data_IF_401702965367
#
_entry.id   IF_401702965367
#
_cell.length_a   1.000
_cell.length_b   1.000
_cell.length_c   1.000
_cell.angle_alpha   90.00
_cell.angle_beta   90.00
_cell.angle_gamma   90.00
#
_symmetry.space_group_name_H-M   'P 1'
#
loop_
_entity.id
_entity.type
_entity.pdbx_description
1 polymer ?
#
# COMPACT_ATOMS: atom_id res chain seq x y z
N UNK A 1 12.29 18.98 -21.83
CA UNK A 1 13.35 18.86 -21.98
C UNK A 1 14.45 19.37 -22.59
N UNK A 2 15.30 19.84 -22.48
CA UNK A 2 16.27 20.66 -22.86
C UNK A 2 17.08 19.92 -23.53
N UNK A 3 17.58 19.42 -24.99
CA UNK A 3 17.99 18.88 -25.60
C UNK A 3 18.43 19.12 -26.74
N UNK A 4 19.95 19.68 -26.96
CA UNK A 4 20.40 20.40 -28.25
C UNK A 4 21.86 20.72 -28.42
N UNK A 5 22.94 20.73 -29.12
CA UNK A 5 23.81 21.76 -28.76
C UNK A 5 23.59 22.94 -29.20
N UNK A 6 24.28 24.08 -27.64
CA UNK A 6 23.99 25.24 -27.92
C UNK A 6 25.74 25.79 -27.86
N UNK A 7 25.89 26.88 -27.97
CA UNK A 7 27.03 27.70 -28.39
C UNK A 7 27.00 29.29 -28.10
N UNK A 8 28.04 29.22 -27.39
CA UNK A 8 28.00 30.85 -26.61
C UNK A 8 29.07 31.78 -27.84
N UNK A 9 28.56 32.91 -28.24
CA UNK A 9 29.53 34.06 -28.88
C UNK A 9 29.91 35.48 -28.07
N UNK A 10 30.77 35.53 -27.59
CA UNK A 10 31.41 36.85 -26.62
C UNK A 10 32.56 37.12 -28.02
N UNK A 11 32.12 39.18 -28.49
CA UNK A 11 33.51 39.21 -29.30
C UNK A 11 33.21 39.05 -30.38
N UNK A 12 32.23 38.27 -30.85
CA UNK A 12 32.70 37.36 -32.06
C UNK A 12 33.18 36.35 -32.75
N UNK A 13 34.20 35.87 -31.39
CA UNK A 13 34.19 34.47 -31.36
C UNK A 13 33.27 33.51 -31.10
N UNK A 14 33.12 31.89 -31.36
CA UNK A 14 31.75 31.36 -31.11
C UNK A 14 33.09 30.39 -30.06
N UNK A 15 32.51 30.19 -29.07
CA UNK A 15 33.19 28.99 -28.22
C UNK A 15 32.88 27.65 -28.41
N UNK A 16 32.81 27.14 -27.81
CA UNK A 16 32.74 25.65 -27.96
C UNK A 16 31.55 24.97 -27.94
N UNK A 17 30.96 23.89 -28.92
CA UNK A 17 29.59 23.30 -29.01
C UNK A 17 29.34 22.48 -27.45
N UNK A 18 28.54 22.71 -26.69
CA UNK A 18 28.07 22.02 -25.86
C UNK A 18 26.64 21.08 -25.60
N UNK A 19 26.48 19.89 -25.87
CA UNK A 19 25.71 18.78 -26.21
C UNK A 19 25.15 19.02 -25.05
N UNK A 20 23.66 19.38 -24.60
CA UNK A 20 23.02 19.50 -23.22
C UNK A 20 21.68 18.10 -23.95
N UNK A 21 21.88 17.09 -22.90
CA UNK A 21 21.07 16.14 -23.02
C UNK A 21 20.41 16.11 -21.98
N UNK A 22 19.32 17.05 -21.20
CA UNK A 22 18.36 16.55 -19.90
C UNK A 22 17.06 15.81 -20.32
N UNK A 23 16.73 15.21 -19.55
CA UNK A 23 15.12 14.79 -19.28
C UNK A 23 14.83 15.12 -17.80
N UNK A 24 13.73 15.79 -18.21
CA UNK A 24 13.19 16.79 -16.86
C UNK A 24 12.23 15.68 -16.90
N UNK A 25 12.30 15.13 -15.25
CA UNK A 25 11.13 14.16 -15.18
C UNK A 25 10.16 14.93 -13.87
N UNK A 26 9.09 15.17 -14.15
CA UNK A 26 7.77 15.55 -13.01
C UNK A 26 7.31 14.72 -12.39
N UNK A 27 7.77 13.30 -12.12
CA UNK A 27 6.89 12.38 -11.36
C UNK A 27 7.63 11.32 -11.06
N UNK A 28 9.33 11.53 -11.21
CA UNK A 28 10.27 10.17 -10.80
C UNK A 28 10.25 10.30 -9.29
N UNK A 29 9.59 9.13 -8.84
CA UNK A 29 9.70 8.53 -7.68
C UNK A 29 11.62 7.99 -7.74
N UNK A 30 11.93 8.34 -6.90
CA UNK A 30 13.58 8.08 -6.55
C UNK A 30 13.32 6.60 -5.25
N UNK A 31 12.79 5.39 -6.38
CA UNK A 31 12.71 4.42 -5.16
C UNK A 31 14.16 3.85 -5.32
N UNK A 32 14.63 4.38 -3.89
CA UNK A 32 16.06 3.68 -2.62
C UNK A 32 15.60 2.75 -1.96
N UNK A 33 16.07 1.57 -2.40
CA UNK A 33 16.16 0.72 -1.73
C UNK A 33 15.55 0.40 -0.08
N UNK A 34 15.91 1.50 0.46
CA UNK A 34 14.80 1.56 1.86
C UNK A 34 13.03 1.79 1.40
N UNK A 35 13.06 2.63 0.36
CA UNK A 35 11.42 3.21 0.20
C UNK A 35 10.77 1.38 -0.74
N UNK A 36 11.89 0.80 -1.66
CA UNK A 36 10.80 -0.77 -2.06
C UNK A 36 10.93 -1.05 -0.91
N UNK A 37 11.80 -1.64 0.11
CA UNK A 37 11.84 -2.58 0.88
C UNK A 37 10.71 -2.36 2.09
N UNK A 38 10.37 -1.10 2.43
CA UNK A 38 9.20 -0.48 3.31
C UNK A 38 7.82 -1.17 2.29
N UNK A 39 7.73 -0.81 1.04
CA UNK A 39 6.28 -0.63 0.68
C UNK A 39 6.25 -2.71 0.45
N UNK A 40 7.30 -3.55 0.33
CA UNK A 40 7.22 -4.80 0.32
C UNK A 40 6.96 -5.51 1.75
N UNK A 41 7.23 -4.72 2.86
CA UNK A 41 7.35 -5.12 3.94
C UNK A 41 5.53 -5.08 4.66
N UNK A 42 5.37 -3.30 3.83
CA UNK A 42 3.96 -3.43 4.38
C UNK A 42 2.65 -4.31 3.51
N UNK A 43 3.01 -4.54 2.55
CA UNK A 43 2.20 -5.23 1.83
C UNK A 43 2.01 -6.89 2.44
N UNK A 44 3.29 -6.97 2.89
CA UNK A 44 3.29 -8.57 3.54
C UNK A 44 2.33 -8.64 4.69
N UNK A 45 2.72 -7.21 5.50
CA UNK A 45 1.96 -7.10 6.52
C UNK A 45 0.33 -7.05 6.37
N UNK A 46 -0.35 -6.50 5.57
CA UNK A 46 -1.20 -6.16 5.18
C UNK A 46 -1.99 -7.42 5.11
N UNK A 47 -1.24 -8.34 4.20
CA UNK A 47 -1.90 -9.43 3.50
C UNK A 47 -1.83 -10.41 4.70
N UNK A 48 -1.11 -10.47 5.90
CA UNK A 48 -1.33 -11.01 6.74
C UNK A 48 -2.52 -11.12 7.99
N UNK A 49 -3.08 -9.80 7.87
CA UNK A 49 -3.94 -9.14 8.55
C UNK A 49 -5.18 -9.30 7.57
N UNK A 50 -5.47 -9.40 6.51
CA UNK A 50 -6.28 -9.49 5.74
C UNK A 50 -6.72 -11.47 5.72
N UNK A 51 -5.55 -12.36 5.62
CA UNK A 51 -5.88 -13.45 6.03
C UNK A 51 -6.31 -13.68 7.32
N UNK A 52 -5.79 -13.24 8.53
CA UNK A 52 -6.12 -13.34 9.30
C UNK A 52 -8.27 -13.32 9.91
N UNK A 53 -8.02 -11.59 9.29
CA UNK A 53 -9.74 -11.44 9.47
C UNK A 53 -10.45 -12.68 8.31
N UNK A 54 -10.21 -13.15 7.33
CA UNK A 54 -10.97 -13.59 6.29
C UNK A 54 -10.53 -15.43 7.32
N UNK A 55 -10.21 -15.93 7.98
CA UNK A 55 -9.49 -16.74 8.86
C UNK A 55 -10.45 -16.76 10.12
N UNK A 56 -10.79 -15.77 10.69
CA UNK A 56 -11.34 -15.04 11.92
C UNK A 56 -12.65 -15.39 11.26
N UNK A 57 -13.60 -14.53 10.40
CA UNK A 57 -14.78 -14.62 9.81
C UNK A 57 -15.50 -16.43 9.07
N UNK A 58 -14.51 -17.05 8.15
CA UNK A 58 -14.66 -18.24 8.09
C UNK A 58 -14.67 -19.73 8.59
N UNK A 59 -13.34 -18.79 9.84
CA UNK A 59 -13.69 -20.02 11.11
C UNK A 59 -14.52 -20.14 12.29
N UNK A 60 -15.17 -19.11 12.32
CA UNK A 60 -16.45 -19.10 13.03
C UNK A 60 -17.52 -20.20 13.18
N UNK A 61 -17.32 -20.59 11.29
CA UNK A 61 -18.56 -22.17 11.10
C UNK A 61 -17.75 -22.93 12.03
N UNK A 62 -16.85 -23.53 12.17
CA UNK A 62 -15.89 -24.82 12.01
C UNK A 62 -15.69 -24.94 13.41
N UNK A 63 -16.08 -25.05 14.75
CA UNK A 63 -15.43 -24.88 15.98
C UNK A 63 -15.93 -24.66 17.33
N UNK A 64 -16.76 -23.27 17.51
CA UNK A 64 -17.56 -23.06 18.37
C UNK A 64 -18.95 -22.89 18.23
N UNK A 65 -19.68 -23.95 18.62
CA UNK A 65 -20.76 -23.99 19.07
C UNK A 65 -20.44 -23.37 20.37
N UNK A 66 -20.73 -22.40 20.73
CA UNK A 66 -20.36 -21.96 22.27
C UNK A 66 -21.99 -22.01 22.64
N UNK A 67 -22.30 -23.48 23.38
CA UNK A 67 -22.75 -23.95 24.29
C UNK A 67 -22.90 -22.82 25.18
N UNK A 68 -23.33 -21.87 25.60
CA UNK A 68 -23.59 -20.79 26.99
C UNK A 68 -23.87 -19.21 26.14
N UNK A 69 -24.60 -19.16 25.75
CA UNK A 69 -24.98 -17.76 26.12
C UNK A 69 -26.35 -17.42 25.64
N UNK A 70 -27.24 -18.60 25.40
CA UNK A 70 -28.82 -18.82 25.57
C UNK A 70 -29.75 -18.98 26.69
N UNK A 71 -29.11 -18.81 27.90
CA UNK A 71 -29.94 -19.06 29.31
C UNK A 71 -30.27 -17.97 30.02
N UNK A 72 -30.45 -17.02 29.51
CA UNK A 72 -31.17 -15.75 29.87
C UNK A 72 -32.15 -15.30 28.41
N UNK A 73 -33.20 -15.72 28.51
CA UNK A 73 -34.42 -15.17 29.13
C UNK A 73 -35.61 -15.56 28.35
N UNK A 74 -36.37 -16.36 28.87
CA UNK A 74 -37.97 -16.14 29.16
C UNK A 74 -39.25 -17.09 30.25
N UNK A 75 -39.18 -16.41 31.01
CA UNK A 75 -40.35 -16.44 32.00
C UNK A 75 -41.06 -17.40 31.48
N UNK A 76 -41.09 -18.97 31.04
CA UNK A 76 -41.98 -19.55 31.50
C UNK A 76 -43.02 -19.19 32.36
N UNK A 77 -43.60 -18.60 33.56
CA UNK A 77 -44.65 -18.06 34.43
C UNK A 77 -45.64 -19.01 34.03
N UNK A 78 -46.08 -19.79 35.28
CA UNK A 78 -47.47 -20.22 34.90
C UNK A 78 -48.29 -21.16 34.05
N UNK A 79 -48.77 -21.88 34.65
CA UNK A 79 -49.98 -22.55 34.09
C UNK A 79 -49.99 -24.15 33.17
N UNK A 80 -49.82 -25.12 34.05
CA UNK A 80 -50.37 -26.57 33.90
C UNK A 80 -50.18 -27.20 35.04
N UNK A 81 -51.18 -26.94 36.00
CA UNK A 81 -52.11 -27.75 36.37
C UNK A 81 -52.68 -29.10 36.26
#
# INVERSE_FOLDING_TARGET
>A
DPRGVYMCRTGGKTGDPLQVHFRMCQNCIQVDAPTISGIVIADVVATIFLAVAVYCVTGQDKGRSSRASDRQNLLANELYQ
#
